data_IF_216675935401
#
_entry.id   IF_216675935401
#
_cell.length_a   1.000
_cell.length_b   1.000
_cell.length_c   1.000
_cell.angle_alpha   90.00
_cell.angle_beta   90.00
_cell.angle_gamma   90.00
#
_symmetry.space_group_name_H-M   'P 1'
#
loop_
_entity.id
_entity.type
_entity.pdbx_description
1 polymer ?
#
# COMPACT_ATOMS: atom_id res chain seq x y z
N UNK A 1 -54.15 16.43 26.21
CA UNK A 1 -52.71 16.34 26.78
C UNK A 1 -52.37 14.73 26.03
N UNK A 2 -51.33 15.21 24.83
CA UNK A 2 -50.67 13.75 24.74
C UNK A 2 -49.77 13.03 25.72
N UNK A 3 -50.07 11.34 25.88
CA UNK A 3 -49.33 11.09 27.05
C UNK A 3 -47.73 11.03 26.40
N UNK A 4 -47.08 10.48 27.60
CA UNK A 4 -45.25 10.92 27.95
C UNK A 4 -45.01 9.39 26.51
N UNK A 5 -45.50 8.63 25.97
CA UNK A 5 -45.23 7.63 25.31
C UNK A 5 -44.73 8.23 23.68
N UNK A 6 -44.63 9.55 23.53
CA UNK A 6 -44.40 10.01 22.01
C UNK A 6 -43.12 10.67 22.85
N UNK A 7 -42.03 10.29 23.65
CA UNK A 7 -40.55 10.73 24.16
C UNK A 7 -39.93 9.12 23.32
N UNK A 8 -40.52 8.22 23.86
CA UNK A 8 -39.33 6.84 23.81
C UNK A 8 -39.73 6.42 22.24
N UNK A 9 -40.05 6.85 21.50
CA UNK A 9 -40.32 6.74 19.76
C UNK A 9 -39.00 7.19 19.38
N UNK A 10 -38.11 8.52 20.23
CA UNK A 10 -37.84 9.65 18.94
C UNK A 10 -36.50 9.09 19.60
N UNK A 11 -35.97 8.01 20.70
CA UNK A 11 -34.79 7.65 21.34
C UNK A 11 -34.30 6.72 20.54
N UNK A 12 -35.29 5.68 20.27
CA UNK A 12 -34.12 4.68 19.35
C UNK A 12 -34.49 4.71 18.14
N UNK A 13 -34.78 5.65 17.17
CA UNK A 13 -34.10 5.48 15.68
C UNK A 13 -32.82 6.07 15.63
N UNK A 14 -32.26 6.50 16.14
CA UNK A 14 -31.07 7.40 15.89
C UNK A 14 -29.84 6.31 15.90
N UNK A 15 -29.77 5.13 16.53
CA UNK A 15 -28.65 3.95 16.93
C UNK A 15 -28.85 3.10 15.54
N UNK A 16 -29.92 3.11 14.66
CA UNK A 16 -30.06 1.67 14.06
C UNK A 16 -30.13 1.80 12.59
N UNK A 17 -29.76 3.20 11.73
CA UNK A 17 -29.33 3.13 10.20
C UNK A 17 -27.97 3.81 9.84
N UNK A 18 -27.26 2.66 9.41
CA UNK A 18 -26.51 2.83 8.40
C UNK A 18 -25.75 4.32 8.16
N UNK A 19 -24.77 4.32 8.71
CA UNK A 19 -23.80 5.35 8.01
C UNK A 19 -22.40 4.43 8.30
N UNK A 20 -22.42 3.42 8.54
CA UNK A 20 -21.32 2.33 8.91
C UNK A 20 -20.95 1.93 7.28
N UNK A 21 -21.30 2.28 6.17
CA UNK A 21 -21.09 2.11 5.20
C UNK A 21 -21.01 3.85 4.50
N UNK A 22 -19.92 4.42 4.64
CA UNK A 22 -19.28 5.49 3.90
C UNK A 22 -17.32 5.88 4.40
N UNK A 23 -16.35 4.76 4.65
CA UNK A 23 -15.34 5.42 5.02
C UNK A 23 -14.26 3.93 3.90
N UNK A 24 -15.00 3.23 3.02
CA UNK A 24 -13.79 2.22 2.45
C UNK A 24 -13.95 3.12 0.70
N UNK A 25 -13.02 3.84 1.10
CA UNK A 25 -12.21 4.49 0.11
C UNK A 25 -10.47 3.91 -0.11
N UNK A 26 -10.27 4.03 -1.04
CA UNK A 26 -8.75 3.54 -1.35
C UNK A 26 -8.25 2.21 -0.72
N UNK A 27 -8.96 1.05 -0.88
CA UNK A 27 -7.98 -0.39 -0.91
C UNK A 27 -8.21 -0.94 -1.93
N UNK A 28 -8.81 -1.06 -3.20
CA UNK A 28 -8.73 -1.43 -4.43
C UNK A 28 -8.79 -0.83 -5.34
N UNK A 29 -7.71 0.10 -5.47
CA UNK A 29 -6.81 0.73 -6.79
C UNK A 29 -5.74 0.56 -7.32
N UNK A 30 -5.45 -0.80 -6.92
CA UNK A 30 -4.17 -1.42 -7.38
C UNK A 30 -3.86 -2.59 -8.60
N UNK A 31 -4.53 -1.61 -9.34
CA UNK A 31 -4.91 -1.98 -10.97
C UNK A 31 -4.66 -0.74 -11.92
N UNK A 32 -4.21 0.03 -11.32
CA UNK A 32 -3.42 1.39 -12.26
C UNK A 32 -2.16 0.21 -12.71
N UNK A 33 -2.19 0.66 -14.63
CA UNK A 33 -0.93 0.34 -15.18
C UNK A 33 0.47 0.58 -14.17
N UNK A 34 1.11 -0.32 -13.63
CA UNK A 34 2.35 0.83 -12.93
C UNK A 34 3.18 1.05 -14.23
N UNK A 35 3.69 2.21 -13.41
CA UNK A 35 3.97 3.44 -14.10
C UNK A 35 5.44 2.82 -14.42
N UNK A 36 6.28 3.09 -15.36
CA UNK A 36 7.70 2.54 -15.60
C UNK A 36 8.70 2.42 -14.73
N UNK A 37 8.62 3.66 -14.31
CA UNK A 37 9.28 4.60 -12.37
C UNK A 37 8.93 3.00 -11.62
N UNK A 38 7.94 2.54 -11.42
CA UNK A 38 6.75 1.85 -10.19
C UNK A 38 7.74 0.87 -10.23
N UNK A 39 7.40 0.27 -11.76
CA UNK A 39 8.13 -1.65 -12.19
C UNK A 39 9.78 -1.24 -11.83
N UNK A 40 10.47 -0.42 -12.17
CA UNK A 40 11.78 -0.21 -11.90
C UNK A 40 12.41 -0.09 -10.47
N UNK A 41 11.32 0.46 -9.47
CA UNK A 41 11.24 0.74 -7.69
C UNK A 41 11.16 -0.63 -7.23
N UNK A 42 10.31 -1.20 -7.81
CA UNK A 42 9.94 -2.82 -7.66
C UNK A 42 10.60 -3.74 -7.56
N UNK A 43 11.54 -3.67 -9.22
CA UNK A 43 13.06 -4.39 -9.02
C UNK A 43 14.18 -4.00 -8.13
N UNK A 44 14.60 -2.64 -8.41
CA UNK A 44 15.51 -2.16 -7.29
C UNK A 44 15.31 -2.77 -5.81
N UNK A 45 14.23 -2.71 -5.30
CA UNK A 45 13.66 -3.12 -3.80
C UNK A 45 14.12 -5.10 -4.01
N UNK A 46 13.54 -5.47 -4.66
CA UNK A 46 14.11 -6.91 -4.77
C UNK A 46 15.37 -7.49 -4.78
N UNK A 47 16.33 -6.44 -5.79
CA UNK A 47 17.63 -6.70 -5.85
C UNK A 47 18.09 -6.86 -4.60
N UNK A 48 17.85 -5.36 -3.71
CA UNK A 48 18.94 -5.55 -2.50
C UNK A 48 18.47 -6.10 -1.15
N UNK A 49 16.95 -6.93 -1.35
CA UNK A 49 16.57 -7.97 -0.61
C UNK A 49 17.21 -9.43 -1.02
N UNK A 50 17.48 -9.41 -1.96
CA UNK A 50 18.55 -10.50 -2.71
C UNK A 50 19.95 -10.61 -2.43
N UNK A 51 20.38 -9.49 -2.33
CA UNK A 51 21.59 -9.07 -2.26
C UNK A 51 21.89 -9.36 -0.49
N UNK A 52 20.91 -8.54 0.30
CA UNK A 52 20.78 -8.92 1.67
C UNK A 52 21.27 -10.37 2.15
N UNK A 53 20.17 -11.23 1.64
CA UNK A 53 20.01 -12.95 2.18
C UNK A 53 21.53 -13.00 1.10
N UNK A 54 21.89 -12.97 0.19
CA UNK A 54 22.85 -13.59 -0.42
C UNK A 54 24.45 -12.81 0.42
N UNK A 55 24.47 -12.03 1.05
CA UNK A 55 25.64 -11.88 1.46
C UNK A 55 25.71 -12.64 3.09
N UNK A 56 24.88 -12.88 3.46
CA UNK A 56 25.09 -14.29 4.26
C UNK A 56 25.68 -15.05 3.77
N UNK A 57 25.78 -15.69 2.79
CA UNK A 57 26.33 -17.06 2.46
C UNK A 57 27.25 -16.91 1.09
N UNK A 58 26.74 -15.48 0.45
CA UNK A 58 27.95 -15.40 -0.70
C UNK A 58 28.31 -13.96 -1.16
N UNK A 59 29.13 -13.50 -0.78
CA UNK A 59 29.56 -11.93 -0.46
C UNK A 59 30.04 -11.36 -2.28
N UNK A 60 30.37 -12.34 -2.71
CA UNK A 60 30.69 -12.03 -4.36
C UNK A 60 29.22 -11.61 -5.14
N UNK A 61 28.75 -12.81 -4.55
CA UNK A 61 27.55 -12.65 -5.15
C UNK A 61 26.50 -11.41 -5.03
N UNK A 62 26.35 -11.09 -3.68
CA UNK A 62 26.02 -10.13 -3.26
C UNK A 62 26.19 -9.09 -3.38
N UNK A 63 27.53 -8.38 -3.80
CA UNK A 63 28.23 -7.22 -4.49
C UNK A 63 27.56 -7.10 -5.94
N UNK A 64 27.43 -8.02 -6.70
CA UNK A 64 27.30 -7.97 -8.24
C UNK A 64 26.01 -7.21 -7.90
N UNK A 65 24.99 -7.81 -7.13
CA UNK A 65 23.44 -7.38 -7.33
C UNK A 65 23.48 -6.00 -6.54
N UNK A 66 24.46 -5.84 -5.61
CA UNK A 66 24.08 -4.39 -5.39
C UNK A 66 24.83 -3.43 -6.28
N UNK A 67 25.52 -3.51 -7.17
CA UNK A 67 26.21 -3.03 -8.38
C UNK A 67 25.04 -3.22 -9.37
N UNK A 68 23.89 -3.92 -9.48
CA UNK A 68 22.84 -4.24 -10.25
C UNK A 68 21.74 -3.04 -9.95
N UNK A 69 21.47 -3.13 -8.83
CA UNK A 69 21.02 -2.09 -7.81
C UNK A 69 21.19 -0.79 -8.63
N UNK A 70 22.34 -0.05 -8.20
CA UNK A 70 22.96 1.29 -8.48
C UNK A 70 22.39 1.36 -9.96
N UNK A 71 22.64 0.32 -10.53
CA UNK A 71 22.45 0.74 -12.32
C UNK A 71 20.86 1.32 -12.64
N UNK A 72 19.98 0.37 -11.65
CA UNK A 72 18.61 0.41 -11.66
C UNK A 72 17.90 1.69 -10.97
N UNK A 73 18.83 2.08 -10.18
CA UNK A 73 18.46 3.35 -9.48
C UNK A 73 18.81 4.86 -10.57
N UNK A 74 19.86 4.89 -11.15
CA UNK A 74 20.28 5.65 -12.27
C UNK A 74 18.87 5.26 -13.27
N UNK A 75 18.67 4.38 -14.15
CA UNK A 75 16.91 4.45 -14.47
C UNK A 75 16.11 5.21 -13.91
N UNK A 76 15.70 4.89 -13.46
CA UNK A 76 14.64 5.66 -11.63
C UNK A 76 14.93 6.75 -12.19
N UNK A 77 16.17 7.62 -11.71
CA UNK A 77 16.73 8.85 -11.70
C UNK A 77 16.12 9.78 -13.33
N UNK A 78 16.68 8.41 -14.38
CA UNK A 78 16.48 9.22 -15.65
C UNK A 78 14.77 8.94 -16.25
N UNK A 79 14.35 8.34 -15.64
CA UNK A 79 12.64 8.23 -15.94
C UNK A 79 11.56 8.98 -14.70
N UNK A 80 12.35 9.70 -13.95
CA UNK A 80 11.88 10.65 -13.03
C UNK A 80 11.58 11.62 -12.87
#
# INVERSE_FOLDING_TARGET
MPPIVKLAAVALKKIATSRIFKRKKEMFGLFKKKSPVEKLQEKHKKILEQAFQLSKSDRSASDKLYAEAAEIEKEISRHS
#
